data_IF_708449813918
#
_entry.id   IF_708449813918
#
_cell.length_a   1.000
_cell.length_b   1.000
_cell.length_c   1.000
_cell.angle_alpha   90.00
_cell.angle_beta   90.00
_cell.angle_gamma   90.00
#
_symmetry.space_group_name_H-M   'P 1'
#
loop_
_entity.id
_entity.type
_entity.pdbx_description
1 polymer ?
#
# COMPACT_ATOMS: atom_id res chain seq x y z
N UNK A 1 15.60 -3.89 -14.24
CA UNK A 1 14.70 -3.12 -13.44
C UNK A 1 13.23 -3.52 -14.06
N UNK A 2 12.75 -4.79 -13.12
CA UNK A 2 11.10 -5.13 -13.50
C UNK A 2 10.23 -3.64 -13.13
N UNK A 3 9.46 -3.58 -14.54
CA UNK A 3 8.64 -2.55 -14.40
C UNK A 3 7.56 -3.04 -13.52
N UNK A 4 7.07 -2.14 -12.08
CA UNK A 4 5.83 -2.57 -11.25
C UNK A 4 4.60 -2.23 -11.85
N UNK A 5 3.77 -3.31 -12.22
CA UNK A 5 2.40 -3.21 -13.12
C UNK A 5 1.59 -1.92 -11.77
N UNK A 6 0.49 -1.29 -12.56
CA UNK A 6 -0.34 -0.48 -11.67
C UNK A 6 -1.75 -1.96 -10.65
N UNK A 7 -1.46 -2.68 -11.40
CA UNK A 7 -2.52 -4.03 -11.15
C UNK A 7 -1.57 -4.43 -9.40
N UNK A 8 -0.20 -4.70 -9.88
CA UNK A 8 0.83 -5.30 -8.31
C UNK A 8 1.10 -4.17 -7.30
N UNK A 9 1.03 -3.03 -7.86
CA UNK A 9 0.80 -1.74 -7.25
C UNK A 9 -0.71 -1.62 -6.05
N UNK A 10 -1.47 -1.88 -6.92
CA UNK A 10 -3.00 -2.01 -6.36
C UNK A 10 -3.56 -3.03 -5.69
N UNK A 11 -2.64 -4.38 -5.80
CA UNK A 11 -2.66 -5.68 -4.89
C UNK A 11 -2.23 -5.69 -3.65
N UNK A 12 -0.77 -5.24 -3.85
CA UNK A 12 -0.16 -5.08 -2.20
C UNK A 12 -0.94 -3.84 -1.63
N UNK A 13 -1.24 -2.81 -2.23
CA UNK A 13 -1.73 -1.97 -1.15
C UNK A 13 -2.71 -2.47 -1.06
N UNK A 14 -3.69 -2.92 -1.33
CA UNK A 14 -5.54 -3.91 -0.56
C UNK A 14 -4.67 -5.08 0.08
N UNK A 15 -3.65 -5.88 0.11
CA UNK A 15 -3.15 -6.24 0.80
C UNK A 15 -2.28 -6.41 2.58
N UNK A 16 -2.58 -4.70 2.34
CA UNK A 16 -2.25 -4.20 3.56
C UNK A 16 -3.25 -4.89 4.46
N UNK A 17 -3.40 -5.07 5.41
CA UNK A 17 -4.41 -5.76 7.25
C UNK A 17 -4.34 -4.56 7.66
N UNK A 18 -5.35 -4.11 8.74
CA UNK A 18 -5.95 -3.23 9.47
C UNK A 18 -5.05 -3.56 10.93
N UNK A 19 -4.10 -2.82 11.34
CA UNK A 19 -4.33 -3.29 12.85
C UNK A 19 -4.10 -1.92 13.62
N UNK A 20 -5.46 -2.24 13.64
CA UNK A 20 -6.13 -0.71 14.42
C UNK A 20 -5.96 0.47 13.36
N UNK A 21 -5.59 1.69 13.96
CA UNK A 21 -6.06 2.42 13.23
C UNK A 21 -4.24 2.56 11.90
N UNK A 22 -3.76 1.59 11.74
CA UNK A 22 -2.60 1.53 10.97
C UNK A 22 -2.58 0.22 9.84
N UNK A 23 -2.87 0.53 8.61
CA UNK A 23 -3.13 -0.38 7.64
C UNK A 23 -1.33 -0.57 7.64
N UNK A 24 -1.09 -2.08 7.33
CA UNK A 24 -0.24 -2.83 7.47
C UNK A 24 0.44 -3.80 6.62
N UNK A 25 1.62 -3.54 5.98
CA UNK A 25 1.74 -3.86 4.69
C UNK A 25 2.15 -5.63 5.07
N UNK A 26 2.04 -6.63 4.17
CA UNK A 26 2.74 -8.02 4.81
C UNK A 26 4.40 -8.02 3.98
N UNK A 27 5.11 -8.74 5.35
CA UNK A 27 6.45 -8.72 5.29
C UNK A 27 7.03 -9.94 4.08
N UNK A 28 5.65 -10.26 3.12
CA UNK A 28 5.94 -10.96 1.54
C UNK A 28 6.33 -9.95 0.63
N UNK A 29 5.84 -8.81 0.62
CA UNK A 29 6.00 -7.94 -0.17
C UNK A 29 7.44 -7.93 -0.98
N UNK A 30 7.73 -7.80 -2.35
CA UNK A 30 8.69 -7.67 -3.09
C UNK A 30 9.54 -6.28 -2.10
N UNK A 31 11.18 -6.03 -1.87
CA UNK A 31 11.92 -5.66 -1.21
C UNK A 31 11.88 -4.37 -2.52
N UNK A 32 11.98 -4.72 -3.57
CA UNK A 32 11.76 -3.21 -4.75
C UNK A 32 10.85 -2.35 -4.83
N UNK A 33 9.75 -3.23 -4.87
CA UNK A 33 7.85 -2.50 -4.59
C UNK A 33 7.92 -2.00 -3.19
N UNK A 34 8.48 -2.78 -2.44
CA UNK A 34 8.19 -1.65 -0.62
C UNK A 34 9.46 -0.41 -0.81
N UNK A 35 10.61 -0.27 -1.89
CA UNK A 35 11.74 0.76 -1.45
C UNK A 35 10.70 1.79 -2.86
N UNK A 36 10.04 1.25 -3.65
CA UNK A 36 9.15 2.14 -4.71
C UNK A 36 8.22 3.00 -4.19
N UNK A 37 7.78 2.02 -3.30
CA UNK A 37 5.82 2.45 -2.04
C UNK A 37 6.48 3.55 -1.13
N UNK A 38 8.44 3.03 -1.17
CA UNK A 38 8.86 3.97 0.06
C UNK A 38 8.93 5.57 -0.56
N UNK A 39 9.53 5.64 -1.83
CA UNK A 39 10.31 6.48 -2.95
C UNK A 39 8.65 7.17 -3.22
N UNK A 40 7.70 6.90 -3.58
CA UNK A 40 6.46 7.28 -3.89
C UNK A 40 5.56 7.92 -2.38
N UNK A 41 5.89 8.14 -1.23
CA UNK A 41 6.04 8.52 -0.20
C UNK A 41 4.80 7.85 0.84
N UNK A 42 3.91 6.30 -0.16
CA UNK A 42 2.71 5.89 0.36
C UNK A 42 2.66 4.73 1.54
N UNK A 43 3.82 4.61 1.74
CA UNK A 43 4.25 3.47 2.83
C UNK A 43 5.65 4.74 3.86
N UNK A 44 5.56 3.89 5.08
CA UNK A 44 7.10 4.48 5.84
C UNK A 44 6.93 3.45 7.08
N UNK A 45 8.18 3.12 7.05
CA UNK A 45 8.51 2.43 8.61
C UNK A 45 8.22 2.83 10.19
N UNK A 46 7.20 2.28 10.69
CA UNK A 46 7.03 2.67 12.12
C UNK A 46 7.11 1.19 13.04
N UNK A 47 7.80 0.92 13.79
CA UNK A 47 8.14 0.03 15.06
C UNK A 47 8.36 -1.50 14.04
N UNK A 48 9.43 -1.38 12.98
CA UNK A 48 9.60 -1.91 12.39
C UNK A 48 8.38 -2.85 11.54
N UNK A 49 7.78 -2.10 10.96
CA UNK A 49 6.21 -2.68 10.27
C UNK A 49 6.29 -1.57 9.42
N UNK A 50 5.86 -2.10 8.15
CA UNK A 50 5.51 -0.86 6.78
C UNK A 50 3.97 -0.68 6.87
N UNK A 51 3.90 0.89 7.10
CA UNK A 51 2.08 1.67 7.54
C UNK A 51 2.25 2.19 6.36
N UNK A 52 1.14 2.09 5.66
CA UNK A 52 0.26 3.07 5.14
C UNK A 52 0.67 4.48 5.09
N UNK A 53 0.60 5.49 4.31
CA UNK A 53 0.53 7.36 4.81
C UNK A 53 -0.76 7.38 4.50
N UNK A 54 -1.13 8.32 4.93
CA UNK A 54 -2.48 8.49 4.18
C UNK A 54 -2.98 9.02 2.58
N UNK A 55 -1.77 9.43 2.08
CA UNK A 55 -1.62 8.86 0.62
C UNK A 55 -1.72 7.67 0.45
N UNK A 56 -1.13 7.10 0.60
CA UNK A 56 -0.98 5.23 0.42
C UNK A 56 -2.49 4.98 0.63
N UNK A 57 -3.45 5.14 2.02
CA UNK A 57 -4.60 4.75 2.22
C UNK A 57 -5.43 5.69 0.93
N UNK A 58 -5.56 7.07 0.68
CA UNK A 58 -6.02 7.53 -0.72
C UNK A 58 -5.69 6.85 -1.92
N UNK A 59 -4.92 6.36 -2.28
CA UNK A 59 -4.52 5.76 -3.62
C UNK A 59 -4.90 4.00 -3.55
N UNK A 60 -4.96 3.74 -2.55
CA UNK A 60 -5.76 2.14 -1.76
C UNK A 60 -7.17 2.53 -2.27
N UNK A 61 -7.86 3.69 -1.61
CA UNK A 61 -9.25 3.78 -2.30
C UNK A 61 -9.64 4.21 -3.13
N UNK A 62 -8.67 5.03 -4.05
CA UNK A 62 -8.77 4.99 -5.69
C UNK A 62 -8.59 3.98 -6.53
N UNK A 63 -7.49 3.00 -6.11
CA UNK A 63 -7.26 1.99 -6.87
C UNK A 63 -8.34 0.57 -6.21
N UNK A 64 -9.40 0.97 -5.20
CA UNK A 64 -10.12 -0.17 -5.12
C UNK A 64 -11.13 -0.64 -6.40
N UNK A 65 -11.03 -1.85 -6.14
CA UNK A 65 -11.69 -2.18 -7.84
C UNK A 65 -13.49 -2.12 -7.77
N UNK A 66 -14.08 -1.83 -6.39
CA UNK A 66 -14.91 -1.72 -5.89
C UNK A 66 -15.26 0.36 -5.83
N UNK A 67 -15.68 0.59 -6.45
CA UNK A 67 -15.78 2.31 -6.78
C UNK A 67 -16.67 2.29 -5.46
N UNK A 68 -16.18 3.74 -4.37
CA UNK A 68 -16.84 3.84 -3.49
C UNK A 68 -18.02 4.37 -3.45
N UNK A 69 -19.01 2.80 -3.19
CA UNK A 69 -20.44 3.21 -3.31
C UNK A 69 -20.54 4.15 -1.71
N UNK A 70 -20.69 5.51 -2.32
CA UNK A 70 -21.40 6.48 -1.45
C UNK A 70 -22.65 6.27 -1.26
N UNK A 71 -22.66 5.68 -0.34
CA UNK A 71 -24.36 6.56 0.52
C UNK A 71 -24.43 7.70 1.29
#
# INVERSE_FOLDING_TARGET
MGRIDEKQLSDVLWSARSAGSRMILPCTSDRGLIALLKELGLVREQLGHMVLTPTGVERRRRCSPYPALSA
#
